data_IF_465334886921
#
_entry.id   IF_465334886921
#
_cell.length_a   1.000
_cell.length_b   1.000
_cell.length_c   1.000
_cell.angle_alpha   90.00
_cell.angle_beta   90.00
_cell.angle_gamma   90.00
#
_symmetry.space_group_name_H-M   'P 1'
#
loop_
_entity.id
_entity.type
_entity.pdbx_description
1 polymer ?
#
# COMPACT_ATOMS: atom_id res chain seq x y z
N UNK A 1 1.45 -26.50 -11.38
CA UNK A 1 0.39 -25.92 -11.47
C UNK A 1 0.22 -25.17 -10.15
N UNK A 2 1.23 -24.67 -9.49
CA UNK A 2 1.39 -24.22 -8.42
C UNK A 2 1.66 -22.28 -8.41
N UNK A 3 2.61 -22.31 -9.21
CA UNK A 3 3.32 -20.69 -9.28
C UNK A 3 2.25 -19.70 -9.67
N UNK A 4 0.98 -19.88 -10.51
CA UNK A 4 0.52 -18.76 -10.69
C UNK A 4 -0.60 -18.56 -9.72
N UNK A 5 -0.88 -19.57 -8.87
CA UNK A 5 -1.72 -19.22 -7.54
C UNK A 5 -0.84 -18.65 -6.24
N UNK A 6 0.69 -18.95 -6.42
CA UNK A 6 1.43 -17.89 -5.13
C UNK A 6 0.95 -16.73 -5.42
N UNK A 7 1.63 -16.54 -7.01
CA UNK A 7 1.31 -15.11 -7.46
C UNK A 7 0.30 -14.31 -7.18
N UNK A 8 -0.61 -14.89 -7.18
CA UNK A 8 -2.20 -14.36 -6.83
C UNK A 8 -2.50 -14.24 -5.31
N UNK A 9 -2.01 -14.79 -4.73
CA UNK A 9 -2.12 -15.38 -3.25
C UNK A 9 -1.50 -13.81 -2.88
N UNK A 10 -0.31 -13.90 -3.57
CA UNK A 10 1.07 -12.64 -2.71
C UNK A 10 0.12 -11.00 -3.52
N UNK A 11 -0.20 -11.35 -4.43
CA UNK A 11 -1.08 -10.02 -4.94
C UNK A 11 -1.94 -9.55 -3.97
N UNK A 12 -2.77 -10.42 -3.73
CA UNK A 12 -4.08 -10.50 -2.45
C UNK A 12 -3.59 -9.63 -1.12
N UNK A 13 -2.28 -10.60 -0.99
CA UNK A 13 -1.59 -10.19 0.86
C UNK A 13 -1.19 -8.41 0.03
N UNK A 14 -0.68 -8.29 -1.05
CA UNK A 14 -0.25 -6.40 -1.08
C UNK A 14 -1.55 -5.62 -0.82
N UNK A 15 -2.53 -6.13 -1.43
CA UNK A 15 -3.98 -5.36 -1.08
C UNK A 15 -3.84 -4.88 -3.26
N UNK A 16 -3.49 -5.16 -3.85
CA UNK A 16 -3.26 -5.16 -5.39
C UNK A 16 -4.20 -5.30 -5.90
N UNK A 17 -5.11 -7.03 -5.52
CA UNK A 17 -5.89 -7.48 -5.99
C UNK A 17 -6.74 -7.86 -4.95
N UNK A 18 -8.22 -8.46 -5.28
CA UNK A 18 -9.52 -8.67 -4.69
C UNK A 18 -9.81 -9.96 -5.85
N UNK A 19 -10.48 -11.19 -4.17
CA UNK A 19 -10.70 -12.59 -4.82
C UNK A 19 -12.04 -12.60 -5.07
N UNK A 20 -13.43 -12.33 -5.77
CA UNK A 20 -14.57 -12.36 -5.99
C UNK A 20 -15.70 -13.62 -5.96
N UNK A 21 -16.19 -14.22 -5.38
CA UNK A 21 -16.67 -15.31 -5.38
C UNK A 21 -18.15 -15.24 -6.53
N UNK A 22 -18.20 -16.91 -6.78
CA UNK A 22 -19.13 -16.87 -7.62
C UNK A 22 -19.01 -17.24 -9.28
N UNK A 23 -20.27 -17.99 -9.87
CA UNK A 23 -19.78 -17.93 -11.44
C UNK A 23 -19.41 -17.27 -12.27
N UNK A 24 -19.22 -15.88 -12.09
CA UNK A 24 -18.77 -14.54 -12.64
C UNK A 24 -17.66 -13.61 -11.62
N UNK A 25 -17.11 -14.69 -10.68
CA UNK A 25 -16.18 -14.61 -9.72
C UNK A 25 -14.65 -14.27 -10.55
N UNK A 26 -13.67 -13.95 -10.04
CA UNK A 26 -12.06 -13.62 -10.89
C UNK A 26 -11.42 -13.30 -9.65
N UNK A 27 -10.09 -12.80 -9.79
CA UNK A 27 -9.36 -11.97 -9.83
C UNK A 27 -9.37 -10.41 -10.20
N UNK A 28 -9.64 -9.52 -9.53
CA UNK A 28 -9.78 -8.11 -10.15
C UNK A 28 -8.44 -7.27 -9.56
N UNK A 29 -7.98 -6.13 -10.26
CA UNK A 29 -7.08 -5.12 -9.72
C UNK A 29 -7.95 -4.13 -9.07
N UNK A 30 -7.26 -4.01 -7.51
CA UNK A 30 -7.98 -2.71 -6.79
C UNK A 30 -7.16 -1.30 -6.90
N UNK A 31 -7.66 -0.38 -6.88
CA UNK A 31 -7.42 0.84 -7.13
C UNK A 31 -6.03 0.71 -5.96
N UNK A 32 -5.13 1.41 -6.20
CA UNK A 32 -4.21 1.04 -4.71
C UNK A 32 -5.16 2.26 -3.98
N UNK A 33 -5.10 1.85 -2.52
CA UNK A 33 -6.00 3.18 -1.56
C UNK A 33 -4.33 3.46 -0.71
N UNK A 34 -4.78 4.98 -0.66
CA UNK A 34 -3.22 4.96 0.16
C UNK A 34 -3.22 3.81 1.71
N UNK A 35 -4.11 3.76 2.31
CA UNK A 35 -4.02 2.80 3.60
C UNK A 35 -3.69 1.51 3.32
N UNK A 36 -3.34 1.40 2.33
CA UNK A 36 -2.17 -0.25 2.13
C UNK A 36 -0.90 0.33 2.05
N UNK A 37 -0.59 1.60 1.50
CA UNK A 37 0.70 2.13 1.84
C UNK A 37 1.34 2.27 3.40
N UNK A 38 0.34 3.24 3.84
CA UNK A 38 0.89 3.78 5.17
C UNK A 38 0.91 2.73 6.24
N UNK A 39 0.49 1.49 6.15
CA UNK A 39 0.48 1.18 7.20
C UNK A 39 2.34 0.41 7.22
N UNK A 40 2.52 0.08 5.76
CA UNK A 40 3.86 -0.59 5.52
C UNK A 40 4.85 0.57 6.12
N UNK A 41 4.49 1.66 5.45
CA UNK A 41 5.73 3.07 6.03
C UNK A 41 5.69 3.33 7.33
N UNK A 42 4.35 3.26 8.34
CA UNK A 42 4.19 3.52 9.54
C UNK A 42 5.61 3.15 10.40
N UNK A 43 5.20 1.23 9.65
CA UNK A 43 6.14 0.55 10.70
C UNK A 43 7.47 0.41 10.35
N UNK A 44 8.21 0.95 8.96
CA UNK A 44 9.54 1.53 9.08
C UNK A 44 9.93 2.48 9.13
N UNK A 45 8.80 3.43 9.60
CA UNK A 45 9.22 4.80 10.65
C UNK A 45 9.81 4.39 12.10
N UNK A 46 8.97 3.90 12.41
CA UNK A 46 8.95 2.93 14.03
C UNK A 46 10.19 2.29 14.23
N UNK A 47 10.45 1.71 13.17
CA UNK A 47 11.64 0.36 13.27
C UNK A 47 12.68 1.41 13.47
N UNK A 48 13.08 2.36 12.43
CA UNK A 48 14.03 3.25 11.90
C UNK A 48 14.27 4.11 13.18
N UNK A 49 13.10 4.40 13.75
CA UNK A 49 12.97 5.73 15.19
C UNK A 49 13.53 6.86 14.14
N UNK A 50 12.55 7.14 13.41
CA UNK A 50 12.77 8.42 12.85
C UNK A 50 11.77 9.42 14.04
N UNK A 51 12.59 10.93 13.95
CA UNK A 51 11.99 11.81 14.91
C UNK A 51 10.96 12.08 14.14
N UNK A 52 9.43 12.86 14.76
CA UNK A 52 8.73 13.20 14.51
C UNK A 52 9.07 14.36 13.64
N UNK A 53 9.80 15.32 14.03
CA UNK A 53 10.21 16.64 13.20
C UNK A 53 10.88 16.30 11.67
N UNK A 54 11.21 15.34 11.30
CA UNK A 54 11.48 14.85 9.90
C UNK A 54 10.44 14.97 9.47
N UNK A 55 9.14 14.06 9.67
CA UNK A 55 7.83 13.76 9.47
C UNK A 55 7.30 15.54 8.91
N UNK A 56 7.60 16.29 10.19
CA UNK A 56 7.09 17.89 9.97
C UNK A 56 7.52 18.38 8.54
N UNK A 57 8.49 18.11 8.72
CA UNK A 57 9.31 19.14 7.57
C UNK A 57 9.20 18.36 6.29
N UNK A 58 9.31 16.90 6.11
CA UNK A 58 8.46 16.68 5.07
C UNK A 58 7.28 16.62 4.08
N UNK A 59 6.25 17.17 4.91
CA UNK A 59 4.90 16.87 5.08
C UNK A 59 4.69 18.85 4.39
N UNK A 60 5.70 19.51 5.10
CA UNK A 60 5.51 20.86 4.96
C UNK A 60 5.94 21.03 3.46
N UNK A 61 6.75 20.37 2.97
CA UNK A 61 8.04 21.03 1.94
C UNK A 61 7.33 19.90 0.88
N UNK A 62 6.11 18.55 0.98
CA UNK A 62 5.36 18.52 0.39
C UNK A 62 3.84 19.25 -0.47
N UNK A 63 3.50 19.59 0.87
CA UNK A 63 2.35 20.72 1.14
C UNK A 63 2.77 21.99 -0.02
N UNK A 64 3.90 22.40 0.37
CA UNK A 64 4.41 23.93 -0.57
C UNK A 64 4.65 23.55 -2.19
N UNK A 65 4.70 22.09 -2.55
CA UNK A 65 5.15 22.09 -3.82
C UNK A 65 4.01 21.69 -4.39
N UNK A 66 2.78 21.09 -3.82
CA UNK A 66 1.77 21.12 -4.59
C UNK A 66 0.78 22.50 -4.72
N UNK A 67 1.07 23.52 -3.80
CA UNK A 67 0.22 24.70 -3.81
C UNK A 67 0.94 25.89 -4.55
N UNK A 68 2.17 25.55 -4.60
CA UNK A 68 2.64 26.64 -5.78
C UNK A 68 2.80 26.24 -7.41
#
# INVERSE_FOLDING_TARGET
>A
RGVVREALRALKQKGLIEIRKGARGGAFVKHIEVANVSESLALFLKLNRVSPEHLIEFRESVDQTITS
#
